data_IF_670141461240
#
_entry.id   IF_670141461240
#
_cell.length_a   1.000
_cell.length_b   1.000
_cell.length_c   1.000
_cell.angle_alpha   90.00
_cell.angle_beta   90.00
_cell.angle_gamma   90.00
#
_symmetry.space_group_name_H-M   'P 1'
#
loop_
_entity.id
_entity.type
_entity.pdbx_description
1 polymer ?
#
# COMPACT_ATOMS: atom_id res chain seq x y z
N UNK A 1 7.17 -20.42 10.23
CA UNK A 1 8.37 -19.60 10.26
C UNK A 1 7.79 -18.20 8.94
N UNK A 2 7.72 -16.98 8.92
CA UNK A 2 7.46 -15.90 8.49
C UNK A 2 8.52 -16.05 7.19
N UNK A 3 8.01 -15.83 6.02
CA UNK A 3 8.62 -15.29 5.02
C UNK A 3 9.35 -14.11 4.76
N UNK A 4 10.55 -14.08 4.22
CA UNK A 4 11.43 -13.51 4.42
C UNK A 4 10.95 -11.82 3.68
N UNK A 5 10.54 -11.79 2.78
CA UNK A 5 9.31 -10.90 2.14
C UNK A 5 8.13 -10.79 2.45
N UNK A 6 7.80 -9.61 2.46
CA UNK A 6 6.12 -8.73 2.59
C UNK A 6 5.56 -8.39 1.19
N UNK A 7 4.51 -8.83 0.87
CA UNK A 7 3.08 -8.27 0.08
C UNK A 7 2.93 -6.93 0.63
N UNK A 8 2.90 -6.33 -0.28
CA UNK A 8 1.56 -5.36 -0.47
C UNK A 8 0.59 -4.68 -1.25
N UNK A 9 -0.61 -4.37 -0.95
CA UNK A 9 -1.07 -3.47 -2.59
C UNK A 9 -1.11 -2.29 -1.71
N UNK A 10 -1.12 -1.65 -3.60
CA UNK A 10 -0.87 0.09 -3.55
C UNK A 10 -1.85 -0.08 -4.31
N UNK A 11 -3.09 1.29 -4.38
CA UNK A 11 -4.35 1.77 -4.38
C UNK A 11 -3.60 3.09 -5.48
N UNK A 12 -3.67 3.17 -6.67
CA UNK A 12 -3.91 4.12 -7.83
C UNK A 12 -5.23 4.91 -7.71
N UNK A 13 -5.47 6.08 -7.26
CA UNK A 13 -6.67 7.09 -7.32
C UNK A 13 -6.30 7.73 -8.62
N UNK A 14 -6.97 8.35 -9.56
CA UNK A 14 -6.56 8.81 -10.62
C UNK A 14 -8.20 10.04 -10.57
N UNK A 15 -7.71 11.43 -10.44
CA UNK A 15 -8.78 11.80 -10.49
C UNK A 15 -9.51 12.38 -12.41
N UNK A 16 -10.02 13.20 -12.61
CA UNK A 16 -10.53 13.12 -13.97
C UNK A 16 -9.35 14.27 -15.15
N UNK A 17 -8.74 14.78 -14.27
CA UNK A 17 -7.09 15.35 -15.07
C UNK A 17 -6.05 14.35 -15.37
N UNK A 18 -6.51 12.83 -14.55
CA UNK A 18 -5.18 11.82 -14.40
C UNK A 18 -4.22 12.53 -13.67
N UNK A 19 -4.17 12.82 -12.46
CA UNK A 19 -3.34 13.16 -11.75
C UNK A 19 -3.90 11.90 -10.36
N UNK A 20 -2.44 11.66 -9.91
CA UNK A 20 -2.44 10.54 -9.16
C UNK A 20 -2.49 10.84 -7.54
N UNK A 21 -3.44 10.39 -6.78
CA UNK A 21 -3.16 10.97 -5.43
C UNK A 21 -2.22 10.05 -4.58
N UNK A 22 -1.13 10.85 -3.56
CA UNK A 22 -0.28 10.56 -3.23
C UNK A 22 -0.10 10.63 -1.77
N UNK A 23 0.18 9.86 -0.89
CA UNK A 23 0.73 10.54 0.63
C UNK A 23 1.90 10.68 1.11
N UNK A 24 2.38 11.51 1.79
CA UNK A 24 3.56 11.79 1.97
C UNK A 24 3.77 10.66 3.42
N UNK A 25 4.92 9.99 3.37
CA UNK A 25 5.09 9.18 4.28
C UNK A 25 5.84 9.79 5.63
N UNK A 26 5.22 9.28 6.38
CA UNK A 26 5.28 10.33 8.33
C UNK A 26 6.25 8.90 8.97
N UNK A 27 6.55 8.16 8.07
CA UNK A 27 7.06 6.81 9.11
C UNK A 27 8.01 6.07 8.13
N UNK A 28 9.84 6.16 8.85
CA UNK A 28 10.69 5.20 8.60
C UNK A 28 10.02 3.36 7.55
N UNK A 29 10.87 3.09 6.54
CA UNK A 29 12.03 3.54 6.29
C UNK A 29 11.82 4.81 5.21
N UNK A 30 10.52 5.40 4.50
CA UNK A 30 10.82 6.06 3.25
C UNK A 30 9.80 7.28 4.13
N UNK A 31 10.08 7.95 5.10
CA UNK A 31 10.09 9.41 5.61
C UNK A 31 9.87 10.29 5.08
N UNK A 32 8.76 11.14 4.41
CA UNK A 32 9.50 12.15 3.67
C UNK A 32 9.10 12.11 2.00
N UNK A 33 9.10 10.79 1.67
CA UNK A 33 8.84 10.57 0.64
C UNK A 33 7.18 10.15 -0.15
N UNK A 34 7.17 10.33 -1.20
CA UNK A 34 5.78 10.31 -1.71
C UNK A 34 5.21 8.85 -1.94
N UNK A 35 4.50 7.73 -2.11
CA UNK A 35 3.64 7.16 -2.05
C UNK A 35 2.36 6.97 -2.44
N UNK A 36 1.60 6.05 -3.30
CA UNK A 36 0.51 6.02 -3.34
C UNK A 36 -0.41 5.34 -1.88
N UNK A 37 -2.00 5.26 -1.30
CA UNK A 37 -2.25 4.44 -0.73
C UNK A 37 -2.10 3.35 -0.56
N UNK A 38 -2.10 2.85 0.24
CA UNK A 38 -2.28 1.36 0.70
C UNK A 38 -1.21 0.54 1.86
N UNK A 39 -1.13 -1.13 1.75
CA UNK A 39 -0.96 -1.63 3.01
C UNK A 39 -0.60 -2.81 2.50
N UNK A 40 0.55 -3.70 4.09
CA UNK A 40 0.99 -4.98 3.73
C UNK A 40 -0.06 -5.89 3.94
N UNK A 41 0.01 -6.82 3.20
CA UNK A 41 -1.35 -8.63 3.15
C UNK A 41 -1.19 -8.63 4.37
N UNK A 42 -2.17 -9.46 5.19
CA UNK A 42 -1.67 -10.06 6.06
C UNK A 42 -1.48 -11.94 5.56
N UNK A 43 -0.44 -11.94 5.52
CA UNK A 43 -0.08 -12.80 4.43
C UNK A 43 -0.56 -14.25 5.30
N UNK A 44 -0.57 -14.36 6.81
CA UNK A 44 -0.99 -15.85 7.20
C UNK A 44 -2.11 -15.93 7.63
N UNK A 45 -3.46 -15.01 7.05
CA UNK A 45 -4.01 -14.96 7.32
C UNK A 45 -4.66 -15.70 5.49
N UNK A 46 -4.26 -15.41 4.80
CA UNK A 46 -3.89 -16.35 3.28
C UNK A 46 -5.25 -14.38 2.79
N UNK A 47 -5.16 -13.34 3.00
CA UNK A 47 -5.21 -12.14 3.25
C UNK A 47 -5.08 -11.85 1.78
N UNK A 48 -6.43 -11.86 0.64
CA UNK A 48 -6.29 -11.10 -0.79
C UNK A 48 -5.68 -9.85 -1.22
N UNK A 49 -5.18 -9.19 -2.56
CA UNK A 49 -5.06 -7.88 -2.48
C UNK A 49 -6.32 -7.42 -2.77
N UNK A 50 -7.02 -7.82 -3.12
CA UNK A 50 -8.61 -7.27 -3.35
C UNK A 50 -8.87 -6.25 -1.31
N UNK A 51 -9.04 -7.78 -0.87
CA UNK A 51 -9.26 -7.31 0.42
C UNK A 51 -8.38 -6.66 1.35
N UNK A 52 -6.86 -6.89 1.22
CA UNK A 52 -6.37 -5.60 1.64
C UNK A 52 -6.23 -4.62 1.13
N UNK A 53 -6.81 -4.12 -0.25
CA UNK A 53 -7.46 -2.69 -0.59
C UNK A 53 -8.37 -2.17 -0.27
N UNK A 54 -9.71 -2.77 0.15
CA UNK A 54 -10.43 -2.70 1.15
C UNK A 54 -10.27 -1.89 2.15
N UNK A 55 -9.51 -2.72 3.22
CA UNK A 55 -9.02 -2.12 4.44
C UNK A 55 -8.15 -0.97 4.98
#
# INVERSE_FOLDING_TARGET
>A
MPLPYKIATLLYCFNERGEILLLERAQEPNRGLWSPCGGKLKMDLGESPYACACR
#
